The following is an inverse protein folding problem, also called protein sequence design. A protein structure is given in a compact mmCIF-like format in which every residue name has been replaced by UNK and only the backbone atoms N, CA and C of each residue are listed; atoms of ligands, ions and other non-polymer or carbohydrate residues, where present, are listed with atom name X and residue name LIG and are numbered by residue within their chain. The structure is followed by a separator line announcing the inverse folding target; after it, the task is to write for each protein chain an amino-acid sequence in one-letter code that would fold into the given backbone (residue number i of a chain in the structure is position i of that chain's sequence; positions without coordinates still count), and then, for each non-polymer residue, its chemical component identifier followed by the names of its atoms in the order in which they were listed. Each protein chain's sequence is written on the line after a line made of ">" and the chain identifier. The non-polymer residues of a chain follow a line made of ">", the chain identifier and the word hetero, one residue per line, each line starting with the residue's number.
data_IF_111152918954
#
_entry.id   IF_111152918954
#
_cell.length_a   1.000
_cell.length_b   1.000
_cell.length_c   1.000
_cell.angle_alpha   90.00
_cell.angle_beta   90.00
_cell.angle_gamma   90.00
#
_symmetry.space_group_name_H-M   'P 1'
#
loop_
_entity.id
_entity.type
_entity.pdbx_description
1 polymer ?
#
# COMPACT_ATOMS: atom_id res chain seq x y z
N UNK A 1 5.03 44.51 -5.14
CA UNK A 1 5.69 43.21 -4.65
C UNK A 1 5.36 41.84 -3.86
N UNK A 2 6.27 41.38 -4.03
CA UNK A 2 5.70 39.45 -3.95
C UNK A 2 4.90 39.61 -2.78
N UNK A 3 3.98 38.84 -2.30
CA UNK A 3 3.50 38.44 -0.79
C UNK A 3 4.38 37.70 0.07
N UNK A 4 4.84 38.14 1.12
CA UNK A 4 5.60 37.45 2.26
C UNK A 4 5.25 35.99 2.47
N UNK A 5 4.31 35.73 2.33
CA UNK A 5 3.88 34.31 3.05
C UNK A 5 3.91 33.26 1.63
N UNK A 6 4.00 33.77 0.26
CA UNK A 6 4.33 32.93 -0.52
C UNK A 6 5.54 32.65 -0.65
N UNK A 7 6.51 33.81 -0.05
CA UNK A 7 7.87 33.51 0.26
C UNK A 7 8.03 32.71 1.57
N UNK A 8 7.84 32.63 1.94
CA UNK A 8 7.85 31.57 3.53
C UNK A 8 7.61 30.64 2.88
N UNK A 9 6.51 30.32 2.53
CA UNK A 9 5.98 29.03 1.94
C UNK A 9 7.38 28.04 1.17
N UNK A 10 7.63 29.12 0.08
CA UNK A 10 8.47 28.62 -1.15
C UNK A 10 9.53 27.73 -0.20
N UNK A 11 10.15 28.77 0.58
CA UNK A 11 11.63 28.59 1.08
C UNK A 11 11.54 27.38 2.48
N UNK A 12 9.94 27.00 2.59
CA UNK A 12 9.98 26.08 3.71
C UNK A 12 9.62 24.60 3.24
N UNK A 13 8.80 24.99 2.04
CA UNK A 13 9.37 23.57 0.85
C UNK A 13 10.47 23.14 0.03
N UNK A 14 11.22 24.41 0.31
CA UNK A 14 12.67 24.19 -0.65
C UNK A 14 13.51 23.32 0.71
N UNK A 15 13.30 23.18 2.07
CA UNK A 15 13.89 22.54 2.82
C UNK A 15 13.63 21.43 3.19
N UNK A 16 12.46 20.99 2.52
CA UNK A 16 11.79 19.16 2.66
C UNK A 16 10.94 18.91 1.47
N UNK A 17 11.54 18.56 0.16
CA UNK A 17 11.28 18.85 -0.80
C UNK A 17 10.59 17.64 -1.29
N UNK A 18 10.53 16.28 -0.14
CA UNK A 18 9.67 15.55 -0.17
C UNK A 18 8.35 15.39 0.19
N UNK A 19 7.91 16.71 0.94
CA UNK A 19 6.55 16.60 0.86
C UNK A 19 5.89 17.57 -0.60
N UNK A 20 6.36 17.46 -1.58
CA UNK A 20 5.93 17.99 -2.54
C UNK A 20 6.33 16.32 -3.87
N UNK A 21 6.91 16.06 -3.93
CA UNK A 21 7.24 15.00 -4.39
C UNK A 21 9.15 13.66 -3.44
N UNK A 22 8.82 12.88 -3.40
CA UNK A 22 9.93 11.87 -3.64
C UNK A 22 10.34 10.85 -4.47
N UNK A 23 11.80 11.38 -4.87
CA UNK A 23 12.68 10.68 -5.91
C UNK A 23 13.55 9.54 -5.81
N UNK A 24 13.44 9.11 -4.33
CA UNK A 24 14.45 8.03 -3.86
C UNK A 24 13.97 7.65 -2.75
N UNK A 25 14.31 6.64 -2.11
CA UNK A 25 14.53 5.67 -0.79
C UNK A 25 14.58 6.61 0.51
N UNK A 26 15.88 7.24 0.45
CA UNK A 26 16.13 8.36 1.58
C UNK A 26 15.23 9.29 1.74
N UNK A 27 14.37 10.44 0.86
CA UNK A 27 13.28 11.19 0.86
C UNK A 27 12.21 9.91 1.31
N UNK A 28 12.04 8.48 0.53
CA UNK A 28 10.32 8.48 1.65
C UNK A 28 10.66 7.89 3.09
N UNK A 29 12.22 7.64 3.62
CA UNK A 29 12.02 7.37 4.93
C UNK A 29 12.25 8.54 5.77
N UNK A 30 12.55 9.66 5.53
CA UNK A 30 12.45 10.82 5.77
C UNK A 30 10.70 11.20 5.47
N UNK A 31 10.29 11.28 4.76
CA UNK A 31 8.90 11.46 4.46
C UNK A 31 8.25 10.40 5.73
N UNK A 32 8.01 9.10 5.49
CA UNK A 32 7.80 8.28 6.51
C UNK A 32 7.93 8.78 8.17
N UNK A 33 9.35 9.44 8.24
CA UNK A 33 9.85 10.23 9.68
C UNK A 33 8.99 11.56 10.35
N UNK A 34 8.78 12.20 8.89
CA UNK A 34 7.91 13.17 9.36
C UNK A 34 6.26 12.96 9.62
N UNK A 35 5.69 11.77 8.76
CA UNK A 35 4.42 11.61 8.97
C UNK A 35 4.15 11.37 10.45
N UNK A 36 4.67 10.22 11.22
CA UNK A 36 4.93 9.61 12.33
C UNK A 36 4.76 11.33 12.96
N UNK A 37 5.98 12.43 12.97
CA UNK A 37 5.58 12.90 13.95
C UNK A 37 4.73 13.83 13.97
N UNK A 38 3.90 14.52 12.75
CA UNK A 38 2.51 14.73 12.27
C UNK A 38 1.46 14.81 13.10
N UNK A 39 1.12 13.53 12.82
CA UNK A 39 0.01 12.42 13.27
C UNK A 39 -0.07 12.66 15.13
N UNK A 40 0.67 13.14 15.79
CA UNK A 40 0.89 13.31 17.42
C UNK A 40 0.00 14.46 17.21
N UNK A 41 0.03 15.11 16.45
CA UNK A 41 -1.15 16.61 16.44
C UNK A 41 -1.99 16.49 15.27
N UNK A 42 -2.67 15.69 14.67
CA UNK A 42 -3.38 15.14 13.42
C UNK A 42 -4.41 16.68 12.61
N UNK A 43 -5.25 16.95 13.90
CA UNK A 43 -6.20 18.31 13.63
C UNK A 43 -5.36 19.31 13.36
N UNK A 44 -4.43 19.90 13.91
CA UNK A 44 -3.66 21.04 13.89
C UNK A 44 -2.75 20.96 12.45
N UNK A 45 -2.37 19.75 12.33
CA UNK A 45 -1.31 19.06 10.79
C UNK A 45 -1.97 18.65 9.74
N UNK A 46 -3.32 18.20 9.64
CA UNK A 46 -3.91 18.09 8.71
C UNK A 46 -3.64 18.39 7.32
N UNK A 47 -3.13 19.23 7.09
CA UNK A 47 -3.18 20.05 5.58
C UNK A 47 -1.51 19.34 5.37
N UNK A 48 -0.82 19.31 6.21
CA UNK A 48 0.59 18.57 5.69
C UNK A 48 0.91 17.39 5.51
N UNK A 49 -0.24 16.64 6.87
CA UNK A 49 -0.46 15.43 6.50
C UNK A 49 -0.93 14.83 5.04
N UNK A 50 -2.15 15.54 4.43
CA UNK A 50 -2.66 15.55 3.46
C UNK A 50 -1.53 15.46 2.26
N UNK A 51 -1.16 16.89 2.29
CA UNK A 51 0.01 17.07 1.28
C UNK A 51 0.98 16.06 1.02
N UNK A 52 1.62 15.14 2.29
CA UNK A 52 3.03 13.94 2.41
C UNK A 52 1.96 12.59 1.75
N UNK A 53 0.68 12.57 2.71
CA UNK A 53 0.43 11.24 2.33
C UNK A 53 0.08 10.99 0.94
N UNK A 54 0.00 12.34 -0.15
CA UNK A 54 -0.32 12.15 -0.90
C UNK A 54 1.10 12.22 -2.49
N UNK A 55 2.16 12.81 -1.82
CA UNK A 55 3.65 12.43 -2.04
C UNK A 55 4.25 10.73 -1.63
N UNK A 56 4.05 10.33 -0.60
CA UNK A 56 4.16 8.86 -0.43
C UNK A 56 3.52 7.73 -1.29
N UNK A 57 2.73 8.06 -1.75
CA UNK A 57 1.25 7.26 -2.48
C UNK A 57 1.89 7.47 -3.83
N UNK A 58 2.11 8.66 -4.55
CA UNK A 58 2.33 8.86 -5.72
C UNK A 58 4.11 7.75 -5.94
N UNK A 59 4.72 8.02 -5.04
CA UNK A 59 6.05 6.86 -4.93
C UNK A 59 6.15 5.48 -4.53
N UNK A 60 5.21 5.61 -3.55
CA UNK A 60 4.59 3.28 -3.75
C UNK A 60 3.72 3.10 -4.83
N UNK A 61 3.13 3.97 -5.83
CA UNK A 61 2.71 3.43 -6.66
C UNK A 61 3.75 3.25 -8.36
N UNK A 62 4.92 3.66 -8.30
CA UNK A 62 5.96 3.97 -9.55
C UNK A 62 7.22 3.29 -9.13
N UNK A 63 7.46 2.84 -7.83
CA UNK A 63 8.36 2.67 -6.97
C UNK A 63 9.08 0.78 -7.52
N UNK A 64 10.17 0.50 -7.74
CA UNK A 64 10.42 -1.03 -8.12
C UNK A 64 9.66 -1.76 -6.86
N UNK A 65 10.35 -1.41 -5.78
CA UNK A 65 10.39 -1.89 -4.32
C UNK A 65 8.78 -2.58 -4.38
N UNK A 66 7.89 -1.66 -4.37
CA UNK A 66 5.85 -1.64 -4.33
C UNK A 66 5.43 -2.69 -6.14
N UNK A 67 6.34 -2.53 -6.78
CA UNK A 67 5.59 -3.28 -8.26
C UNK A 67 5.00 -4.50 -7.77
N UNK A 68 5.56 -5.71 -7.10
CA UNK A 68 5.39 -6.91 -6.58
C UNK A 68 3.89 -6.54 -5.65
N UNK A 69 3.59 -5.74 -4.98
CA UNK A 69 2.54 -5.42 -4.32
C UNK A 69 1.51 -4.75 -5.15
N UNK A 70 1.77 -3.82 -5.53
CA UNK A 70 0.84 -3.37 -6.28
C UNK A 70 -0.19 -4.14 -7.26
N UNK A 71 0.70 -4.96 -8.01
CA UNK A 71 0.16 -6.40 -9.09
C UNK A 71 -0.47 -7.12 -8.34
N UNK A 72 -0.34 -7.35 -6.86
CA UNK A 72 -1.07 -8.35 -5.92
C UNK A 72 -2.41 -7.51 -5.73
N UNK A 73 -2.34 -6.44 -5.28
CA UNK A 73 -3.69 -5.46 -4.96
C UNK A 73 -4.21 -5.07 -6.23
N UNK A 74 -4.09 -4.75 -7.39
CA UNK A 74 -4.57 -4.86 -8.50
C UNK A 74 -5.71 -5.89 -9.39
N UNK A 75 -4.64 -7.55 -8.64
CA UNK A 75 -5.65 -8.03 -8.85
C UNK A 75 -6.53 -8.99 -7.81
N UNK A 76 -6.79 -8.07 -6.74
CA UNK A 76 -7.63 -8.48 -5.75
C UNK A 76 -8.86 -8.05 -5.56
N UNK A 77 -10.30 -8.73 -6.48
CA UNK A 77 -11.40 -7.78 -6.63
C UNK A 77 -11.90 -7.51 -4.81
N UNK A 78 -11.97 -6.51 -5.06
CA UNK A 78 -12.08 -6.02 -3.30
C UNK A 78 -13.45 -6.59 -2.53
N UNK A 79 -14.35 -7.45 -3.23
CA UNK A 79 -14.82 -8.58 -2.27
C UNK A 79 -14.42 -9.77 -1.57
N UNK A 80 -12.97 -10.25 -2.73
CA UNK A 80 -12.58 -10.79 -2.53
C UNK A 80 -11.63 -10.84 -1.35
N UNK A 81 -10.99 -9.50 -0.91
CA UNK A 81 -10.11 -9.35 -0.06
C UNK A 81 -11.07 -9.08 0.93
N UNK A 82 -11.87 -8.96 1.11
CA UNK A 82 -12.88 -8.55 2.49
C UNK A 82 -12.96 -9.96 2.79
N UNK A 83 -13.25 -11.22 2.25
CA UNK A 83 -13.64 -12.16 2.68
C UNK A 83 -12.84 -12.83 3.24
N UNK A 84 -11.27 -13.08 2.59
CA UNK A 84 -10.26 -13.28 2.51
C UNK A 84 -9.93 -13.13 4.10
N UNK A 85 -10.09 -11.75 4.14
CA UNK A 85 -9.66 -11.20 5.54
C UNK A 85 -10.55 -12.20 6.94
N UNK A 86 -11.81 -11.76 6.34
CA UNK A 86 -12.75 -12.53 7.39
C UNK A 86 -12.61 -14.07 7.64
N UNK A 87 -11.92 -14.57 6.58
CA UNK A 87 -12.13 -15.93 6.83
C UNK A 87 -10.61 -16.71 7.48
N UNK A 88 -9.58 -15.26 7.44
CA UNK A 88 -8.49 -15.55 7.87
C UNK A 88 -8.88 -15.47 9.64
N UNK A 89 -9.36 -14.23 9.63
CA UNK A 89 -9.71 -13.42 11.13
C UNK A 89 -10.44 -14.60 11.93
N UNK A 90 -11.54 -15.40 11.13
CA UNK A 90 -12.56 -15.91 11.70
C UNK A 90 -12.09 -17.25 12.27
N UNK A 91 -10.78 -18.07 11.39
CA UNK A 91 -10.73 -19.32 10.70
C UNK A 91 -11.27 -19.85 9.64
N UNK A 92 -12.31 -19.47 9.31
CA UNK A 92 -13.36 -19.83 8.32
C UNK A 92 -12.69 -20.93 7.17
N UNK A 93 -13.01 -21.69 6.60
CA UNK A 93 -12.68 -22.94 6.02
C UNK A 93 -13.74 -22.06 4.55
N UNK A 94 -13.96 -22.90 3.44
CA UNK A 94 -14.64 -22.22 2.14
C UNK A 94 -16.12 -23.44 2.82
N UNK A 95 -15.62 -25.00 3.70
CA UNK A 95 -16.94 -25.41 3.71
C UNK A 95 -17.81 -24.30 5.15
N UNK A 96 -17.53 -23.60 5.54
CA UNK A 96 -17.93 -22.83 6.29
C UNK A 96 -18.86 -21.76 6.09
N UNK A 97 -18.64 -20.92 4.90
CA UNK A 97 -19.10 -20.58 4.51
C UNK A 97 -20.28 -21.12 2.45
N UNK A 98 -21.66 -21.68 3.47
CA UNK A 98 -22.88 -22.23 2.43
C UNK A 98 -23.11 -20.79 1.47
N UNK A 99 -22.61 -19.57 1.70
CA UNK A 99 -23.40 -18.33 1.00
C UNK A 99 -23.07 -18.23 0.01
N UNK A 100 -21.67 -18.88 -0.33
CA UNK A 100 -20.76 -18.63 -1.57
C UNK A 100 -21.31 -19.86 -2.34
N UNK A 101 -21.82 -20.90 -2.32
CA UNK A 101 -22.44 -21.38 -3.16
C UNK A 101 -21.08 -22.53 -3.96
N UNK A 102 -21.42 -24.24 -4.37
CA UNK A 102 -20.85 -24.72 -4.54
C UNK A 102 -19.92 -24.49 -5.95
N UNK A 103 -19.86 -23.29 -6.51
CA UNK A 103 -18.77 -22.86 -7.85
C UNK A 103 -17.85 -22.45 -7.20
N UNK A 104 -17.48 -22.68 -5.55
CA UNK A 104 -16.05 -22.11 -5.28
C UNK A 104 -15.23 -23.17 -5.00
N UNK A 105 -15.67 -24.84 -4.56
CA UNK A 105 -15.11 -25.69 -4.47
C UNK A 105 -14.18 -26.09 -5.67
N UNK A 106 -14.58 -25.84 -6.59
CA UNK A 106 -13.79 -26.09 -7.79
C UNK A 106 -12.35 -25.26 -8.42
N UNK A 107 -12.58 -24.52 -7.96
CA UNK A 107 -11.02 -23.42 -8.18
C UNK A 107 -9.64 -23.96 -7.58
N UNK A 108 -9.96 -24.58 -6.34
CA UNK A 108 -8.68 -25.38 -6.06
C UNK A 108 -8.23 -26.81 -6.46
N UNK A 109 -7.78 -26.75 -8.33
CA UNK A 109 -7.09 -27.89 -8.44
C UNK A 109 -6.95 -27.72 -9.77
N UNK A 110 -5.56 -26.60 -10.24
CA UNK A 110 -4.82 -27.10 -11.45
C UNK A 110 -3.53 -26.89 -11.01
N UNK A 111 -3.00 -27.79 -10.25
CA UNK A 111 -1.69 -28.26 -10.03
C UNK A 111 -1.17 -28.90 -11.28
N UNK A 112 -0.77 -27.88 -11.98
CA UNK A 112 0.26 -28.00 -13.18
C UNK A 112 1.38 -29.17 -13.03
N UNK A 113 1.13 -30.54 -13.16
CA UNK A 113 1.82 -31.67 -13.61
C UNK A 113 3.37 -31.06 -14.25
N UNK A 114 4.31 -31.29 -13.10
CA UNK A 114 5.63 -31.90 -13.56
C UNK A 114 6.24 -32.92 -12.35
N UNK A 115 5.24 -33.92 -11.72
CA UNK A 115 6.30 -34.85 -11.37
C UNK A 115 7.39 -35.08 -12.59
N UNK A 116 8.35 -34.35 -12.91
CA UNK A 116 9.23 -35.88 -13.25
C UNK A 116 10.54 -35.64 -12.16
N UNK A 117 10.20 -37.02 -11.72
CA UNK A 117 11.11 -38.03 -11.51
C UNK A 117 12.95 -36.71 -10.89
N UNK A 118 13.70 -37.26 -9.89
CA UNK A 118 14.27 -38.55 -8.89
C UNK A 118 14.88 -37.75 -8.13
N UNK A 119 14.10 -38.47 -7.09
CA UNK A 119 14.91 -39.12 -5.88
C UNK A 119 16.83 -38.27 -5.48
N UNK A 120 16.52 -38.38 -4.26
CA UNK A 120 17.72 -37.87 -3.14
C UNK A 120 19.47 -38.88 -4.18
N UNK A 121 19.99 -38.34 -4.58
CA UNK A 121 21.79 -38.54 -3.87
C UNK A 121 22.34 -37.47 -4.13
#
# INVERSE_FOLDING_TARGET
>A
MMNHALVTIREALGQMPYLTQINNQDEYEEALALMDELVDDYDTNKGLIVMLATSIEQWEDRSEEFTAFNLAVSGVAPGIAVLKTLMSQHHLGVADLPELGSKWGNRRIRKKSYAKLTVFS
#
